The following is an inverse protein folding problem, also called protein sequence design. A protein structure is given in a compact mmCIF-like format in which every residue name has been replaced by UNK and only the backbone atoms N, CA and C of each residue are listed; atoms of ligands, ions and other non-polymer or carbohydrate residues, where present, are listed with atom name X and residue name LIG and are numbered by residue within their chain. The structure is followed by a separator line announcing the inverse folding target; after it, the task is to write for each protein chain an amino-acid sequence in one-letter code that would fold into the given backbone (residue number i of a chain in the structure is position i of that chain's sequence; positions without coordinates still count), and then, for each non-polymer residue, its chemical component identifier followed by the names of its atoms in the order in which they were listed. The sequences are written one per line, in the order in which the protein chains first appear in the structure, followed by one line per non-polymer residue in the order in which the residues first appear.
data_IF_969420829767
#
_entry.id   IF_969420829767
#
_cell.length_a   1.000
_cell.length_b   1.000
_cell.length_c   1.000
_cell.angle_alpha   90.00
_cell.angle_beta   90.00
_cell.angle_gamma   90.00
#
_symmetry.space_group_name_H-M   'P 1'
#
loop_
_entity.id
_entity.type
_entity.pdbx_description
1 polymer ?
#
# COMPACT_ATOMS: atom_id res chain seq x y z
N UNK A 1 7.99 0.51 20.37
CA UNK A 1 6.88 -0.38 19.51
C UNK A 1 8.12 -0.37 17.64
N UNK A 2 8.95 -1.41 17.36
CA UNK A 2 9.44 -1.69 16.38
C UNK A 2 9.14 -2.26 15.20
N UNK A 3 7.79 -1.87 14.56
CA UNK A 3 7.60 -2.28 13.20
C UNK A 3 8.26 -1.41 12.23
N UNK A 4 8.67 -1.44 11.05
CA UNK A 4 8.82 -1.28 10.19
C UNK A 4 8.14 -0.65 8.85
N UNK A 5 7.83 0.61 8.49
CA UNK A 5 7.12 0.99 7.56
C UNK A 5 7.38 0.34 5.85
N UNK A 6 6.16 -0.28 5.27
CA UNK A 6 6.25 -1.09 4.06
C UNK A 6 5.17 -0.42 2.95
N UNK A 7 5.37 -1.32 2.15
CA UNK A 7 3.84 -0.58 1.42
C UNK A 7 3.68 -2.13 0.30
N UNK A 8 2.52 -2.66 -0.17
CA UNK A 8 2.51 -3.70 -1.53
C UNK A 8 1.82 -2.89 -2.09
N UNK A 9 2.34 -3.25 -3.57
CA UNK A 9 2.09 -2.33 -4.62
C UNK A 9 1.43 -3.64 -5.46
N UNK A 10 -0.51 -3.70 -5.26
CA UNK A 10 -1.19 -4.76 -6.13
C UNK A 10 -0.87 -5.06 -7.08
N UNK A 11 -1.07 -4.01 -8.23
CA UNK A 11 -0.62 -4.58 -9.71
C UNK A 11 0.37 -5.48 -9.92
N UNK A 12 1.77 -5.21 -9.03
CA UNK A 12 2.55 -6.43 -9.18
C UNK A 12 3.19 -7.24 -8.54
N UNK A 13 1.76 -7.33 -7.40
CA UNK A 13 1.46 -8.76 -6.64
C UNK A 13 1.39 -9.93 -7.77
N UNK A 14 1.68 -11.47 -6.74
CA UNK A 14 1.05 -12.30 -7.85
C UNK A 14 -0.03 -12.56 -7.45
N UNK A 15 -0.82 -11.79 -6.68
CA UNK A 15 -2.11 -12.04 -6.61
C UNK A 15 -2.83 -10.81 -7.54
N UNK A 16 -2.21 -9.70 -8.15
CA UNK A 16 -2.38 -8.31 -8.34
C UNK A 16 -4.59 -8.48 -8.95
N UNK A 17 -3.55 -9.41 -9.82
CA UNK A 17 -5.22 -9.57 -11.18
C UNK A 17 -6.71 -9.95 -10.40
N UNK A 18 -6.48 -10.31 -9.28
CA UNK A 18 -7.68 -11.12 -7.91
C UNK A 18 -8.00 -9.77 -7.41
N UNK A 19 -6.76 -8.98 -6.59
CA UNK A 19 -7.24 -8.21 -5.68
C UNK A 19 -7.33 -6.37 -6.08
N UNK A 20 -7.37 -6.32 -7.71
CA UNK A 20 -7.54 -4.59 -8.36
C UNK A 20 -8.53 -4.80 -8.36
N UNK A 21 -9.39 -5.43 -8.61
CA UNK A 21 -11.17 -5.28 -9.17
C UNK A 21 -11.21 -4.29 -9.86
N UNK A 22 -11.81 -2.58 -9.71
CA UNK A 22 -12.06 -1.94 -11.01
C UNK A 22 -10.93 -0.98 -10.25
N UNK A 23 -10.25 -1.10 -9.80
CA UNK A 23 -8.91 -0.25 -10.10
C UNK A 23 -8.03 -0.48 -10.48
N UNK A 24 -7.34 0.39 -11.26
CA UNK A 24 -5.88 0.62 -12.05
C UNK A 24 -4.97 0.19 -11.49
N UNK A 25 -4.91 0.36 -9.95
CA UNK A 25 -3.74 0.18 -9.35
C UNK A 25 -4.35 0.89 -7.77
N UNK A 26 -3.70 0.25 -7.22
CA UNK A 26 -3.46 -0.11 -5.21
C UNK A 26 -2.62 -0.44 -4.43
N UNK A 27 -2.18 0.84 -3.98
CA UNK A 27 -0.76 0.52 -3.23
C UNK A 27 -1.40 0.71 -1.39
N UNK A 28 -0.62 -0.58 -1.16
CA UNK A 28 -1.16 -0.79 0.42
C UNK A 28 0.10 0.01 1.63
N UNK A 29 -0.23 0.30 2.43
CA UNK A 29 0.86 0.81 3.16
C UNK A 29 0.37 0.64 4.73
N UNK A 30 1.53 0.10 5.44
CA UNK A 30 1.46 -0.80 6.51
C UNK A 30 2.64 -0.42 7.53
N UNK A 31 2.06 -0.43 8.59
CA UNK A 31 3.46 -1.39 10.01
C UNK A 31 3.58 -3.17 10.03
N UNK A 32 4.60 -3.29 9.58
CA UNK A 32 5.28 -4.56 9.70
C UNK A 32 5.96 -4.82 10.61
N UNK A 33 5.15 -5.60 11.36
CA UNK A 33 6.24 -6.45 13.11
C UNK A 33 6.51 -8.07 13.18
N UNK A 34 7.18 -8.15 13.56
CA UNK A 34 7.98 -9.84 13.61
C UNK A 34 6.86 -10.57 14.06
N UNK A 35 5.63 -10.38 14.74
CA UNK A 35 4.53 -10.89 15.61
C UNK A 35 3.39 -10.22 15.77
N UNK A 36 3.29 -8.82 15.06
CA UNK A 36 1.77 -8.40 15.21
C UNK A 36 1.02 -8.46 13.64
N UNK A 37 -0.45 -8.20 13.84
CA UNK A 37 -1.27 -8.05 12.59
C UNK A 37 -0.38 -7.17 12.01
N UNK A 38 -0.60 -6.53 10.72
CA UNK A 38 -0.67 -5.63 10.07
C UNK A 38 -1.43 -4.67 10.85
N UNK A 39 -1.31 -3.24 11.41
CA UNK A 39 -1.75 -2.15 12.05
C UNK A 39 -1.75 -1.04 11.21
N UNK A 40 -2.57 -0.28 10.97
CA UNK A 40 -2.56 1.24 10.20
C UNK A 40 -2.49 1.11 9.01
N UNK A 41 -3.50 0.25 8.80
CA UNK A 41 -3.55 0.20 7.04
C UNK A 41 -3.88 1.36 6.40
N UNK A 42 -3.13 2.00 5.34
CA UNK A 42 -3.61 3.01 4.75
C UNK A 42 -3.56 2.29 3.09
N UNK A 43 -4.54 2.53 2.07
CA UNK A 43 -4.83 2.40 0.77
C UNK A 43 -4.58 4.10 -0.09
N UNK A 44 -3.56 3.79 -0.78
CA UNK A 44 -3.90 4.47 -2.18
C UNK A 44 -4.46 3.61 -3.35
N UNK A 45 -5.41 4.41 -3.74
CA UNK A 45 -6.35 4.18 -4.94
C UNK A 45 -6.20 4.71 -6.44
N UNK A 46 -5.71 4.10 -7.30
CA UNK A 46 -6.00 4.71 -8.58
C UNK A 46 -7.16 4.01 -9.36
N UNK A 47 -7.53 5.11 -9.83
CA UNK A 47 -9.01 4.36 -10.80
C UNK A 47 -8.98 4.92 -12.10
N UNK A 48 -9.37 3.82 -13.20
CA UNK A 48 -9.07 4.71 -14.47
C UNK A 48 -9.98 5.56 -15.19
N UNK A 49 -10.95 6.17 -14.14
CA UNK A 49 -11.86 6.95 -14.79
C UNK A 49 -11.84 8.51 -13.60
N UNK A 50 -11.00 8.38 -13.09
CA UNK A 50 -10.33 9.33 -11.74
C UNK A 50 -8.79 10.21 -12.28
N UNK A 51 -8.89 11.82 -12.32
CA UNK A 51 -7.59 12.47 -12.42
C UNK A 51 -7.02 11.86 -11.19
N UNK A 52 -7.25 11.72 -10.02
CA UNK A 52 -6.87 11.66 -8.43
C UNK A 52 -7.09 10.45 -7.65
N UNK A 53 -5.83 10.33 -7.39
CA UNK A 53 -6.14 9.06 -5.91
C UNK A 53 -6.64 9.42 -5.05
N UNK A 54 -7.36 8.30 -4.39
CA UNK A 54 -8.12 8.67 -3.39
C UNK A 54 -7.51 7.93 -2.46
N UNK A 55 -6.98 8.41 -1.05
CA UNK A 55 -6.48 8.04 0.15
C UNK A 55 -7.17 7.47 0.82
N UNK A 56 -7.34 6.43 1.54
CA UNK A 56 -8.36 5.50 2.13
C UNK A 56 -7.32 5.20 3.55
N UNK A 57 -8.30 5.50 4.77
CA UNK A 57 -7.51 4.89 6.18
C UNK A 57 -8.03 4.54 6.73
N UNK A 58 -7.83 3.54 7.29
CA UNK A 58 -8.54 2.58 8.46
C UNK A 58 -8.74 3.25 9.94
N UNK A 59 -9.51 2.62 10.39
CA UNK A 59 -9.85 3.36 11.44
C UNK A 59 -8.44 4.02 12.38
N UNK A 60 -8.32 2.81 12.99
CA UNK A 60 -6.83 2.52 13.23
C UNK A 60 -5.33 3.46 12.93
N UNK A 61 -5.78 3.35 11.34
CA UNK A 61 -4.77 4.28 10.71
C UNK A 61 -4.58 5.49 11.02
N UNK A 62 -5.14 5.98 11.38
CA UNK A 62 -5.32 7.65 11.35
C UNK A 62 -4.07 8.15 12.58
N UNK A 63 -4.22 7.44 14.24
CA UNK A 63 -3.14 7.42 15.07
C UNK A 63 -1.71 7.03 14.09
N UNK A 64 -1.59 6.50 13.31
CA UNK A 64 -0.85 6.16 11.99
C UNK A 64 -0.02 7.19 11.15
N UNK A 65 -0.67 7.36 10.59
CA UNK A 65 -0.56 8.76 9.87
C UNK A 65 -0.11 9.77 10.56
N UNK A 66 -0.74 10.34 11.68
CA UNK A 66 -0.47 11.57 12.39
C UNK A 66 0.98 11.49 12.54
N UNK A 67 1.36 9.95 13.78
CA UNK A 67 2.96 10.01 14.46
C UNK A 67 3.77 9.42 13.48
N UNK A 68 3.38 8.42 12.44
CA UNK A 68 4.81 7.64 12.05
C UNK A 68 4.73 7.86 10.52
N UNK A 69 3.84 8.09 9.81
CA UNK A 69 4.04 8.87 8.62
C UNK A 69 3.37 10.13 8.04
N UNK A 70 3.72 11.06 9.42
CA UNK A 70 4.01 12.55 9.08
C UNK A 70 4.96 12.93 8.00
N UNK A 71 5.44 12.52 7.88
CA UNK A 71 6.91 12.91 6.50
C UNK A 71 5.93 12.64 5.35
N UNK A 72 5.31 11.58 5.39
CA UNK A 72 4.39 11.22 4.24
C UNK A 72 3.10 12.24 3.60
N UNK A 73 2.52 12.14 4.35
CA UNK A 73 1.77 13.54 4.52
C UNK A 73 1.94 14.81 3.90
N UNK A 74 3.37 15.52 4.62
CA UNK A 74 4.38 16.49 4.25
C UNK A 74 5.10 16.57 3.06
N UNK A 75 5.04 15.48 2.08
CA UNK A 75 5.30 15.19 1.06
C UNK A 75 4.38 15.47 0.10
N UNK A 76 3.09 14.69 0.30
CA UNK A 76 2.32 14.89 -0.79
C UNK A 76 1.50 15.93 -0.45
N UNK A 77 1.54 16.94 0.50
CA UNK A 77 0.44 18.55 0.66
C UNK A 77 1.91 19.27 -0.39
N UNK A 78 2.91 18.65 -0.83
CA UNK A 78 3.50 19.62 -1.67
C UNK A 78 3.61 19.17 -2.78
N UNK A 79 3.03 18.61 -3.24
CA UNK A 79 2.78 18.08 -4.55
C UNK A 79 1.81 19.11 -5.42
N UNK A 80 2.13 19.63 -6.55
CA UNK A 80 1.11 20.13 -7.64
C UNK A 80 0.37 19.60 -8.33
N UNK A 81 0.78 18.43 -8.51
CA UNK A 81 -0.03 17.72 -10.05
C UNK A 81 -0.10 16.41 -8.72
N UNK A 82 -1.04 15.40 -9.22
CA UNK A 82 -1.56 13.90 -8.98
C UNK A 82 -0.30 13.19 -9.43
N UNK A 83 -0.06 12.55 -8.46
CA UNK A 83 1.41 11.77 -8.98
C UNK A 83 0.45 10.18 -9.40
N UNK A 84 1.80 9.54 -10.05
CA UNK A 84 1.24 8.37 -10.56
C UNK A 84 1.57 7.63 -10.01
N UNK A 85 1.15 6.11 -9.75
CA UNK A 85 1.93 4.80 -8.87
C UNK A 85 3.45 5.39 -8.85
N UNK A 86 4.22 4.75 -9.60
CA UNK A 86 5.34 4.65 -10.07
C UNK A 86 6.45 5.97 -9.08
N UNK A 87 6.12 7.25 -9.34
CA UNK A 87 6.64 7.83 -8.60
C UNK A 87 5.55 8.26 -7.20
N UNK A 88 4.55 7.67 -6.45
CA UNK A 88 4.47 8.02 -5.12
C UNK A 88 5.36 6.09 -4.65
N UNK A 89 5.67 4.89 -5.27
CA UNK A 89 6.47 4.02 -4.92
C UNK A 89 7.68 4.83 -4.61
N UNK A 90 8.42 5.35 -5.33
CA UNK A 90 9.73 5.88 -5.64
C UNK A 90 9.79 6.89 -4.59
N UNK A 91 8.66 7.69 -3.84
CA UNK A 91 8.57 8.57 -2.44
C UNK A 91 8.58 7.58 -1.73
N UNK A 92 7.68 6.69 -0.96
CA UNK A 92 7.98 5.95 -0.43
C UNK A 92 8.82 5.51 -0.10
N UNK A 93 9.67 4.79 -1.13
CA UNK A 93 11.28 4.37 -0.87
C UNK A 93 11.99 5.40 -0.57
N UNK A 94 12.22 6.84 -0.86
CA UNK A 94 12.81 7.65 -0.50
C UNK A 94 12.95 7.61 1.19
N UNK A 95 11.08 8.11 1.55
CA UNK A 95 11.10 8.18 2.89
C UNK A 95 11.13 6.92 3.90
N UNK A 96 11.54 5.95 3.51
CA UNK A 96 12.16 4.65 4.31
C UNK A 96 11.17 3.59 4.19
N UNK A 97 10.32 3.85 3.55
CA UNK A 97 9.22 2.49 3.46
C UNK A 97 9.99 1.89 2.63
N UNK A 98 9.77 0.03 3.40
CA UNK A 98 10.07 -1.10 2.58
C UNK A 98 9.26 -1.44 1.39
N UNK A 99 9.47 -2.49 -0.13
CA UNK A 99 8.77 -2.42 -0.61
C UNK A 99 8.69 -4.13 -0.09
N UNK A 100 7.16 -4.57 0.08
CA UNK A 100 6.72 -6.20 0.44
C UNK A 100 5.69 -6.32 -1.06
N UNK A 101 6.34 -6.24 -1.69
CA UNK A 101 5.69 -6.94 -2.99
C UNK A 101 6.20 -8.07 -2.94
N UNK A 102 5.46 -8.76 -3.47
CA UNK A 102 5.54 -10.24 -3.92
C UNK A 102 4.87 -10.62 -5.28
N UNK A 103 5.88 -10.28 -5.87
CA UNK A 103 5.81 -10.43 -7.46
C UNK A 103 5.57 -11.78 -7.74
N UNK A 104 5.81 -13.23 -7.29
CA UNK A 104 5.61 -14.39 -7.90
C UNK A 104 4.77 -14.81 -6.58
N UNK A 105 4.13 -15.98 -7.65
CA UNK A 105 3.61 -17.05 -6.26
C UNK A 105 4.45 -17.85 -5.51
N UNK A 106 4.44 -17.41 -4.37
CA UNK A 106 5.20 -18.34 -3.49
C UNK A 106 5.00 -20.62 -4.10
N UNK A 107 6.23 -20.80 -3.43
CA UNK A 107 6.28 -22.22 -3.87
C UNK A 107 4.95 -22.90 -3.14
N UNK A 108 5.02 -22.39 -1.96
CA UNK A 108 4.34 -23.55 -0.56
C UNK A 108 2.77 -22.73 -0.81
N UNK A 109 2.43 -22.60 -1.55
CA UNK A 109 0.74 -22.19 -2.16
C UNK A 109 0.25 -23.12 -2.29
N UNK A 110 -0.28 -24.24 -1.64
CA UNK A 110 -0.88 -25.37 -1.64
C UNK A 110 -2.59 -24.71 -2.12
N UNK A 111 -2.87 -25.24 -3.29
CA UNK A 111 -3.98 -24.48 -4.11
C UNK A 111 -5.29 -24.43 -2.61
N UNK A 112 -5.92 -23.51 -2.08
CA UNK A 112 -7.10 -23.05 -1.49
C UNK A 112 -7.98 -23.91 -2.02
N UNK A 113 -8.81 -24.88 -1.39
CA UNK A 113 -9.71 -25.67 -1.98
C UNK A 113 -10.93 -24.67 -2.22
N UNK A 114 -11.42 -24.48 -3.97
CA UNK A 114 -12.15 -23.65 -4.46
C UNK A 114 -13.87 -23.95 -3.13
N UNK A 115 -14.08 -23.11 -2.67
CA UNK A 115 -15.19 -22.85 -1.89
C UNK A 115 -16.38 -22.91 -2.82
N UNK A 116 -16.75 -23.97 -3.17
CA UNK A 116 -18.26 -24.03 -3.92
C UNK A 116 -19.46 -23.24 -3.52
#
# INVERSE_FOLDING_TARGET
MSGTPGFVRTSQAWYGAIALGPCAERVCIAMYGAQQPRRGELVVEWRALDERPELRVSQDGWDLLARDFSGLLRHMVRLDSPVNPDEFCAMLLRLGFADRTIERKPANVEALPRLR
#
